data_IF_082705091897
#
_entry.id   IF_082705091897
#
_cell.length_a   1.000
_cell.length_b   1.000
_cell.length_c   1.000
_cell.angle_alpha   90.00
_cell.angle_beta   90.00
_cell.angle_gamma   90.00
#
_symmetry.space_group_name_H-M   'P 1'
#
loop_
_entity.id
_entity.type
_entity.pdbx_description
1 polymer ?
#
# COMPACT_ATOMS: atom_id res chain seq x y z
N UNK A 1 4.58 -3.12 1.88
CA UNK A 1 5.12 -2.06 2.86
C UNK A 1 4.71 -0.79 3.76
N UNK A 2 4.43 -0.51 4.99
CA UNK A 2 4.06 0.65 4.99
C UNK A 2 4.78 1.04 6.37
N UNK A 3 5.06 2.45 7.14
CA UNK A 3 6.09 2.89 7.58
C UNK A 3 6.05 4.59 7.45
N UNK A 4 6.52 4.92 8.75
CA UNK A 4 7.33 6.85 8.58
C UNK A 4 8.93 6.36 8.62
N UNK A 5 9.20 7.71 8.16
CA UNK A 5 10.66 7.84 7.86
C UNK A 5 10.68 9.50 7.84
N UNK A 6 12.12 10.01 7.68
CA UNK A 6 12.39 11.15 7.65
C UNK A 6 13.61 11.14 6.37
N UNK A 7 13.54 12.58 6.12
CA UNK A 7 14.07 12.84 5.10
C UNK A 7 14.48 14.57 4.61
N UNK A 8 16.09 14.63 4.91
CA UNK A 8 16.23 16.09 4.96
C UNK A 8 15.79 16.76 6.14
N UNK A 9 15.37 15.59 7.56
CA UNK A 9 14.80 16.88 8.47
C UNK A 9 13.30 16.50 8.67
N UNK A 10 12.69 16.32 7.93
CA UNK A 10 11.17 16.48 7.14
C UNK A 10 10.38 14.72 7.36
N UNK A 11 9.31 14.80 8.32
CA UNK A 11 8.70 13.31 8.64
C UNK A 11 8.10 12.94 7.27
N UNK A 12 8.30 11.77 6.73
CA UNK A 12 7.48 11.36 5.50
C UNK A 12 6.95 10.29 5.77
N UNK A 13 5.93 9.20 5.32
CA UNK A 13 5.48 8.08 5.27
C UNK A 13 5.55 7.35 3.93
N UNK A 14 6.07 6.33 3.88
CA UNK A 14 6.98 5.39 2.85
C UNK A 14 5.68 4.27 2.81
N UNK A 15 5.08 4.41 1.28
CA UNK A 15 4.04 3.16 0.88
C UNK A 15 5.17 1.85 -0.47
N UNK A 16 5.11 0.81 0.06
CA UNK A 16 6.22 -0.02 -0.81
C UNK A 16 5.88 -1.12 -1.41
N UNK A 17 5.98 -1.64 -2.31
CA UNK A 17 5.63 -3.27 -2.83
C UNK A 17 6.94 -3.96 -1.58
N UNK A 18 6.48 -5.09 -1.68
CA UNK A 18 7.80 -6.58 -1.27
C UNK A 18 8.02 -7.85 -2.40
N UNK A 19 8.80 -7.07 -3.31
CA UNK A 19 8.56 -8.43 -4.39
C UNK A 19 8.96 -9.67 -3.75
N UNK A 20 9.95 -10.05 -2.25
CA UNK A 20 9.91 -11.21 -1.64
C UNK A 20 8.96 -11.65 -1.09
N UNK A 21 7.96 -11.26 -1.02
CA UNK A 21 6.42 -11.84 -0.86
C UNK A 21 5.32 -11.90 -1.50
N UNK A 22 5.07 -12.71 -2.00
CA UNK A 22 3.96 -13.16 -3.23
C UNK A 22 4.49 -11.82 -4.82
N UNK A 23 5.27 -11.96 -5.10
CA UNK A 23 6.12 -11.34 -6.08
C UNK A 23 5.79 -9.76 -5.58
N UNK A 24 5.19 -9.30 -4.37
CA UNK A 24 4.67 -7.49 -4.55
C UNK A 24 3.36 -7.55 -5.10
N UNK A 25 3.11 -8.42 -5.41
CA UNK A 25 1.26 -8.13 -5.90
C UNK A 25 0.18 -7.08 -4.75
N UNK A 26 -0.26 -5.98 -5.42
CA UNK A 26 -1.69 -6.33 -4.46
C UNK A 26 -3.04 -7.03 -4.12
N UNK A 27 -3.17 -7.48 -2.88
CA UNK A 27 -4.13 -8.29 -2.58
C UNK A 27 -5.19 -7.43 -1.63
N UNK A 28 -6.17 -7.66 -1.31
CA UNK A 28 -7.15 -7.55 -0.47
C UNK A 28 -6.43 -6.65 1.07
N UNK A 29 -5.83 -7.46 1.91
CA UNK A 29 -5.60 -7.04 3.13
C UNK A 29 -4.25 -5.58 2.79
N UNK A 30 -3.63 -6.03 1.74
CA UNK A 30 -2.63 -4.76 1.06
C UNK A 30 -3.28 -3.76 1.14
N UNK A 31 -4.00 -4.03 0.25
CA UNK A 31 -5.10 -2.55 -0.12
C UNK A 31 -5.31 -2.03 0.24
N UNK A 32 -6.14 -2.69 1.32
CA UNK A 32 -6.91 -1.82 2.91
C UNK A 32 -5.29 -1.44 3.74
N UNK A 33 -4.74 -2.32 3.82
CA UNK A 33 -3.63 -1.88 4.82
C UNK A 33 -2.63 -0.09 4.55
N UNK A 34 -2.81 -0.19 3.50
CA UNK A 34 -1.82 1.08 2.46
C UNK A 34 -3.13 2.37 2.37
N UNK A 35 -4.29 2.04 2.01
CA UNK A 35 -5.21 2.95 1.89
C UNK A 35 -5.33 3.70 3.28
N UNK A 36 -5.49 2.91 4.19
CA UNK A 36 -5.55 3.13 5.80
C UNK A 36 -4.22 4.33 5.90
N UNK A 37 -3.23 4.03 5.84
CA UNK A 37 -2.25 4.94 6.21
C UNK A 37 -2.11 5.82 5.35
N UNK A 38 -1.86 5.91 3.99
CA UNK A 38 -2.37 6.97 3.25
C UNK A 38 -3.33 7.64 3.82
N UNK A 39 -4.51 7.50 3.52
CA UNK A 39 -5.24 8.37 4.87
C UNK A 39 -4.84 8.81 5.78
N UNK A 40 -3.77 8.23 6.49
CA UNK A 40 -3.54 8.88 7.72
C UNK A 40 -2.36 10.00 7.53
N UNK A 41 -1.63 9.65 6.64
CA UNK A 41 -0.63 10.82 6.28
C UNK A 41 -0.95 12.13 5.90
N UNK A 42 -2.24 11.96 5.14
CA UNK A 42 -2.68 12.95 4.33
C UNK A 42 -3.84 14.05 5.31
N UNK A 43 -4.19 13.30 6.23
CA UNK A 43 -5.15 13.70 7.35
C UNK A 43 -4.25 14.37 8.05
N UNK A 44 -2.51 14.52 8.21
CA UNK A 44 -1.72 15.26 9.17
C UNK A 44 -0.67 15.82 8.18
N UNK A 45 -1.09 16.21 6.71
CA UNK A 45 -0.24 17.09 5.82
C UNK A 45 1.48 16.07 6.12
N UNK A 46 1.41 14.54 6.16
CA UNK A 46 2.89 13.78 5.77
C UNK A 46 2.51 13.67 4.61
N UNK A 47 3.92 14.18 3.81
CA UNK A 47 4.29 13.88 2.44
C UNK A 47 4.72 12.16 2.09
N UNK A 48 4.13 11.84 1.37
CA UNK A 48 4.31 10.15 0.70
C UNK A 48 5.55 10.22 -0.17
N UNK A 49 6.31 9.03 0.05
CA UNK A 49 7.33 8.27 -0.89
C UNK A 49 6.90 7.17 -0.97
N UNK A 50 6.27 6.63 -2.37
CA UNK A 50 5.73 5.53 -2.63
C UNK A 50 6.85 4.38 -3.67
N UNK A 51 7.32 3.81 -3.17
CA UNK A 51 8.09 2.27 -3.90
C UNK A 51 7.42 1.93 -4.82
N UNK A 52 7.74 1.81 -5.82
CA UNK A 52 6.61 0.77 -6.90
C UNK A 52 7.37 -0.03 -7.69
N UNK A 53 7.17 -1.65 -7.19
CA UNK A 53 7.25 -2.86 -7.74
C UNK A 53 6.70 -3.29 -7.58
N UNK A 54 5.64 -3.06 -8.20
CA UNK A 54 3.64 -4.20 -8.07
C UNK A 54 3.80 -4.56 -9.92
N UNK A 55 3.47 -6.07 -10.07
CA UNK A 55 2.97 -6.76 -11.23
C UNK A 55 1.80 -6.59 -11.82
N UNK A 56 1.02 -6.23 -10.65
CA UNK A 56 -0.61 -6.10 -10.71
C UNK A 56 -1.41 -6.54 -9.27
N UNK A 57 -3.01 -6.93 -9.60
CA UNK A 57 -3.50 -7.40 -8.29
C UNK A 57 -3.16 -8.98 -8.37
N UNK A 58 -3.69 -9.52 -7.16
CA UNK A 58 -3.52 -10.86 -7.19
C UNK A 58 -4.59 -11.39 -7.88
N UNK A 59 -4.55 -12.55 -8.99
CA UNK A 59 -5.89 -13.04 -9.19
C UNK A 59 -6.76 -14.28 -8.43
N UNK A 60 -7.71 -14.34 -8.49
CA UNK A 60 -8.20 -15.45 -7.44
C UNK A 60 -9.74 -15.32 -7.37
N UNK A 61 -10.60 -16.13 -7.27
CA UNK A 61 -11.67 -16.58 -6.99
C UNK A 61 -12.12 -16.13 -5.47
N UNK A 62 -11.27 -16.06 -4.39
CA UNK A 62 -11.07 -15.86 -2.90
C UNK A 62 -10.99 -14.27 -2.87
N UNK A 63 -10.05 -13.87 -3.77
CA UNK A 63 -9.94 -11.91 -3.78
C UNK A 63 -11.15 -11.69 -4.65
N UNK A 64 -11.75 -11.74 -5.72
CA UNK A 64 -12.92 -11.11 -6.21
C UNK A 64 -14.08 -11.35 -4.71
N UNK A 65 -14.49 -12.61 -4.42
CA UNK A 65 -15.14 -12.67 -3.28
C UNK A 65 -15.12 -11.95 -1.82
N UNK A 66 -13.98 -11.65 -1.85
CA UNK A 66 -13.28 -11.14 -0.65
C UNK A 66 -14.02 -9.56 -1.04
N UNK A 67 -14.09 -8.81 -2.07
CA UNK A 67 -14.06 -7.79 -2.31
C UNK A 67 -13.34 -6.62 -2.99
N UNK A 68 -12.14 -7.61 -3.94
CA UNK A 68 -11.27 -6.54 -4.33
C UNK A 68 -11.23 -5.58 -5.38
N UNK A 69 -12.31 -5.64 -5.70
CA UNK A 69 -12.96 -4.54 -6.13
C UNK A 69 -13.06 -3.45 -5.48
N UNK A 70 -13.60 -3.48 -4.15
CA UNK A 70 -14.02 -2.64 -3.11
C UNK A 70 -12.95 -2.39 -2.46
N UNK A 71 -11.98 -3.29 -2.05
CA UNK A 71 -10.97 -2.91 -0.93
C UNK A 71 -9.59 -2.36 -1.99
N UNK A 72 -9.54 -2.73 -3.22
CA UNK A 72 -8.51 -2.45 -4.38
C UNK A 72 -8.61 -0.96 -4.93
N UNK A 73 -9.66 -0.26 -4.43
CA UNK A 73 -9.83 1.19 -5.00
C UNK A 73 -9.82 2.32 -4.20
#
# INVERSE_FOLDING_TARGET
>A
VVGFGRLGGRSLGVVANQPAFLAGVLDNDASVKAARFVRTCDAFNVPLLVLEDVPGFLPGTDQEWNGIITNGA
#
